data_IF_263103843147
#
_entry.id   IF_263103843147
#
_cell.length_a   1.000
_cell.length_b   1.000
_cell.length_c   1.000
_cell.angle_alpha   90.00
_cell.angle_beta   90.00
_cell.angle_gamma   90.00
#
_symmetry.space_group_name_H-M   'P 1'
#
loop_
_entity.id
_entity.type
_entity.pdbx_description
1 polymer ?
#
# COMPACT_ATOMS: atom_id res chain seq x y z
N UNK A 1 -23.98 14.10 3.29
CA UNK A 1 -22.45 14.24 3.63
C UNK A 1 -21.54 12.77 3.68
N UNK A 2 -20.69 12.54 3.03
CA UNK A 2 -20.50 11.07 3.17
C UNK A 2 -19.55 11.18 4.09
N UNK A 3 -19.80 9.20 4.69
CA UNK A 3 -18.97 9.61 5.60
C UNK A 3 -17.24 9.75 6.23
N UNK A 4 -16.92 8.82 4.39
CA UNK A 4 -15.79 9.26 4.08
C UNK A 4 -14.92 10.23 4.24
N UNK A 5 -15.77 11.35 3.81
CA UNK A 5 -15.29 12.69 3.91
C UNK A 5 -15.52 13.43 5.06
N UNK A 6 -16.03 12.94 6.22
CA UNK A 6 -16.34 13.19 7.67
C UNK A 6 -15.12 12.40 8.84
N UNK A 7 -14.72 11.83 8.29
CA UNK A 7 -13.62 10.90 8.69
C UNK A 7 -11.73 11.07 8.37
N UNK A 8 -11.91 11.23 7.11
CA UNK A 8 -10.88 12.31 6.91
C UNK A 8 -10.37 13.37 7.66
N UNK A 9 -11.62 14.51 7.64
CA UNK A 9 -11.65 15.91 8.05
C UNK A 9 -11.18 15.76 10.06
N UNK A 10 -11.22 14.37 10.86
CA UNK A 10 -10.92 14.36 12.12
C UNK A 10 -9.46 13.90 12.29
N UNK A 11 -8.68 13.35 11.61
CA UNK A 11 -7.57 13.43 11.02
C UNK A 11 -6.69 14.60 11.10
N UNK A 12 -5.97 14.59 11.66
CA UNK A 12 -4.99 15.98 11.49
C UNK A 12 -3.95 16.35 9.86
N UNK A 13 -4.73 16.07 9.07
CA UNK A 13 -4.66 16.17 7.96
C UNK A 13 -4.10 17.55 7.35
N UNK A 14 -3.24 18.31 7.89
CA UNK A 14 -2.86 19.53 7.32
C UNK A 14 -2.29 18.79 5.75
N UNK A 15 -3.43 19.82 4.83
CA UNK A 15 -3.18 19.19 3.31
C UNK A 15 -1.45 19.94 3.17
N UNK A 16 -1.09 20.47 3.55
CA UNK A 16 0.70 21.61 3.08
C UNK A 16 1.68 21.24 3.61
N UNK A 17 0.79 19.74 4.83
CA UNK A 17 2.46 19.27 5.22
C UNK A 17 3.07 18.68 3.80
N UNK A 18 3.81 18.74 3.68
CA UNK A 18 4.84 18.34 1.98
C UNK A 18 5.76 17.20 2.44
N UNK A 19 6.00 17.22 4.08
CA UNK A 19 6.56 15.62 4.94
C UNK A 19 5.50 14.61 4.40
N UNK A 20 4.14 14.81 4.29
CA UNK A 20 3.01 13.44 4.13
C UNK A 20 3.35 13.17 2.76
N UNK A 21 3.70 11.47 2.94
CA UNK A 21 3.65 10.70 1.53
C UNK A 21 2.61 10.52 0.74
N UNK A 22 1.54 11.47 1.66
CA UNK A 22 -0.04 11.42 0.32
C UNK A 22 0.15 12.39 -0.32
N UNK A 23 1.08 13.69 0.00
CA UNK A 23 1.24 14.89 -1.07
C UNK A 23 2.62 14.75 -1.88
N UNK A 24 3.15 13.50 -2.28
CA UNK A 24 4.52 13.45 -2.52
C UNK A 24 4.07 12.21 -3.84
N UNK A 25 3.41 11.31 -3.17
CA UNK A 25 3.20 9.98 -4.19
C UNK A 25 1.45 10.21 -5.09
N UNK A 26 1.86 10.22 -6.28
CA UNK A 26 0.59 9.93 -6.90
C UNK A 26 0.33 8.88 -7.16
N UNK A 27 -0.82 8.01 -6.64
CA UNK A 27 -1.04 5.91 -6.36
C UNK A 27 -0.78 5.79 -7.68
N UNK A 28 -1.24 6.19 -8.75
CA UNK A 28 -1.73 5.80 -10.23
C UNK A 28 -0.62 5.49 -11.17
N UNK A 29 0.14 6.84 -11.01
CA UNK A 29 1.64 6.78 -11.35
C UNK A 29 2.62 5.59 -10.90
N UNK A 30 2.54 5.97 -9.58
CA UNK A 30 3.54 4.89 -8.57
C UNK A 30 3.25 2.94 -9.21
N UNK A 31 2.10 2.48 -9.07
CA UNK A 31 1.58 1.79 -9.49
C UNK A 31 1.99 1.30 -10.43
N UNK A 32 2.17 2.34 -11.60
CA UNK A 32 1.89 1.92 -12.92
C UNK A 32 2.96 1.83 -13.12
N UNK A 33 4.22 2.68 -12.47
CA UNK A 33 6.15 2.45 -12.57
C UNK A 33 6.21 1.07 -11.76
N UNK A 34 5.87 0.28 -10.51
CA UNK A 34 5.74 -0.23 -10.08
C UNK A 34 5.51 -1.98 -11.04
N UNK A 35 3.96 -1.89 -11.63
CA UNK A 35 3.86 -2.93 -12.54
C UNK A 35 4.76 -3.10 -13.77
N UNK A 36 5.55 -1.83 -14.55
CA UNK A 36 6.35 -1.88 -15.62
C UNK A 36 7.59 -2.91 -14.54
N UNK A 37 7.95 -2.37 -13.91
CA UNK A 37 9.38 -2.80 -13.29
C UNK A 37 9.24 -4.13 -12.77
N UNK A 38 8.41 -4.29 -12.23
CA UNK A 38 8.21 -6.06 -11.42
C UNK A 38 7.46 -6.86 -11.93
N UNK A 39 6.41 -6.85 -13.01
CA UNK A 39 5.59 -7.35 -13.26
C UNK A 39 5.38 -7.35 -15.46
N UNK A 40 6.25 -6.63 -15.70
CA UNK A 40 6.31 -6.47 -17.06
C UNK A 40 5.45 -6.18 -17.63
N UNK A 41 4.85 -5.11 -17.19
CA UNK A 41 2.75 -4.39 -17.22
C UNK A 41 1.93 -5.51 -17.56
N UNK A 42 2.12 -7.08 -16.67
CA UNK A 42 0.53 -7.91 -16.78
C UNK A 42 -0.24 -7.54 -15.69
N UNK A 43 0.28 -6.65 -14.48
CA UNK A 43 -1.37 -6.62 -13.52
C UNK A 43 -2.16 -5.97 -14.33
N UNK A 44 -3.19 -5.90 -14.53
CA UNK A 44 -4.46 -4.52 -14.49
C UNK A 44 -3.84 -3.67 -14.08
N UNK A 45 -4.55 -2.48 -15.52
CA UNK A 45 -4.06 -1.33 -15.46
C UNK A 45 -5.06 -0.56 -14.20
N UNK A 46 -4.21 0.84 -13.87
CA UNK A 46 -4.25 1.44 -12.61
C UNK A 46 -5.89 2.23 -12.96
N UNK A 47 -6.35 2.46 -13.94
CA UNK A 47 -7.86 2.82 -14.65
C UNK A 47 -8.60 1.11 -13.90
N UNK A 48 -8.24 0.11 -13.73
CA UNK A 48 -9.17 -1.01 -13.24
C UNK A 48 -9.63 -1.46 -12.18
N UNK A 49 -8.39 -1.09 -10.98
CA UNK A 49 -8.09 -0.74 -9.64
C UNK A 49 -7.69 0.27 -8.90
N UNK A 50 -8.87 0.37 -7.70
CA UNK A 50 -9.37 1.37 -7.11
C UNK A 50 -8.26 1.50 -5.92
N UNK A 51 -7.07 2.70 -6.24
CA UNK A 51 -5.77 3.06 -5.58
C UNK A 51 -6.05 4.05 -4.84
N UNK A 52 -6.00 3.67 -3.16
CA UNK A 52 -6.01 5.02 -2.01
C UNK A 52 -4.98 4.65 -0.91
N UNK A 53 -5.15 5.93 -0.13
CA UNK A 53 -4.67 6.04 0.95
C UNK A 53 -5.94 6.02 2.25
N UNK A 54 -5.32 5.10 3.33
CA UNK A 54 -6.48 4.48 4.25
C UNK A 54 -5.81 4.58 5.36
N UNK A 55 -5.97 5.25 6.22
CA UNK A 55 -5.54 5.34 8.08
C UNK A 55 -6.73 4.59 8.86
N UNK A 56 -6.87 4.13 8.44
CA UNK A 56 -7.93 2.74 9.17
C UNK A 56 -7.64 1.73 9.09
N UNK A 57 -6.81 1.75 8.19
CA UNK A 57 -5.76 -0.24 8.19
C UNK A 57 -5.55 -0.37 9.25
N UNK A 58 -5.43 0.38 10.89
CA UNK A 58 -4.68 -0.15 12.02
C UNK A 58 -3.64 -0.65 11.80
N UNK A 59 -2.73 -1.71 11.89
CA UNK A 59 -1.68 -2.26 12.15
C UNK A 59 -1.10 -2.59 10.80
N UNK A 60 -2.07 -2.44 9.69
CA UNK A 60 -1.81 -2.74 8.44
C UNK A 60 -0.92 -1.80 7.46
N UNK A 61 -0.03 -2.24 6.94
CA UNK A 61 0.47 -1.19 6.14
C UNK A 61 0.25 -1.29 4.86
N UNK A 62 -0.46 -2.35 4.34
CA UNK A 62 -1.23 -1.65 2.80
C UNK A 62 -2.67 -3.19 3.43
N UNK A 63 -3.12 -3.31 1.95
CA UNK A 63 -4.33 -4.05 2.00
C UNK A 63 -4.83 -4.40 0.54
N UNK A 64 -5.04 -5.60 -0.29
CA UNK A 64 -5.49 -5.80 -1.74
C UNK A 64 -6.91 -6.11 -0.96
N UNK A 65 -7.70 -6.17 -1.87
CA UNK A 65 -9.31 -6.32 -1.48
C UNK A 65 -9.57 -6.85 -2.81
N UNK A 66 -10.48 -7.84 -2.86
CA UNK A 66 -11.01 -8.33 -4.33
C UNK A 66 -12.75 -8.82 -3.82
N UNK A 67 -13.08 -8.31 -4.54
CA UNK A 67 -14.74 -8.66 -4.39
C UNK A 67 -15.19 -8.99 -5.88
N UNK A 68 -16.52 -8.95 -6.02
CA UNK A 68 -17.12 -9.67 -7.25
C UNK A 68 -16.80 -8.66 -8.21
N UNK A 69 -16.87 -7.14 -7.94
CA UNK A 69 -17.14 -6.20 -8.84
C UNK A 69 -15.95 -5.60 -8.85
N UNK A 70 -15.21 -5.23 -7.60
CA UNK A 70 -13.98 -4.25 -7.52
C UNK A 70 -12.89 -4.65 -6.85
N UNK A 71 -12.04 -4.37 -7.43
CA UNK A 71 -10.86 -4.28 -6.85
C UNK A 71 -9.63 -3.23 -6.10
N UNK A 72 -9.36 -3.33 -5.11
CA UNK A 72 -8.76 -2.22 -4.52
C UNK A 72 -7.42 -2.09 -3.76
N UNK A 73 -6.40 -1.90 -3.67
CA UNK A 73 -5.13 -1.14 -3.11
C UNK A 73 -5.62 -0.12 -2.07
N UNK A 74 -5.74 -0.44 -0.94
CA UNK A 74 -5.52 0.58 0.20
C UNK A 74 -3.87 0.53 1.02
N UNK A 75 -3.26 2.24 1.04
CA UNK A 75 -2.20 1.90 1.64
C UNK A 75 -2.43 2.69 2.83
N UNK A 76 -1.61 2.62 3.91
CA UNK A 76 -1.40 3.32 5.61
C UNK A 76 -0.69 4.41 5.51
N UNK A 77 -0.95 5.59 5.42
CA UNK A 77 -0.53 6.58 5.25
C UNK A 77 0.04 6.82 6.43
N UNK A 78 -0.13 6.27 7.50
CA UNK A 78 0.71 6.73 8.77
C UNK A 78 1.84 5.87 9.40
N UNK A 79 1.60 4.90 8.67
CA UNK A 79 2.94 3.33 8.66
C UNK A 79 4.05 4.14 7.21
N UNK A 80 3.50 4.50 6.74
CA UNK A 80 4.31 4.60 5.30
C UNK A 80 4.73 6.43 5.71
N UNK A 81 4.42 7.12 6.36
CA UNK A 81 5.30 8.68 6.72
C UNK A 81 6.00 7.88 7.61
N UNK A 82 5.92 7.16 8.51
CA UNK A 82 6.56 6.94 9.59
C UNK A 82 8.13 5.86 9.01
N UNK A 83 7.54 5.02 8.21
CA UNK A 83 8.41 4.16 7.07
C UNK A 83 8.83 4.47 5.54
N UNK A 84 8.61 5.22 5.03
CA UNK A 84 8.79 5.83 3.61
C UNK A 84 9.78 5.08 2.67
N UNK A 85 10.93 4.21 3.05
CA UNK A 85 11.33 3.37 2.56
C UNK A 85 11.24 1.79 2.20
N UNK A 86 9.74 1.64 3.25
CA UNK A 86 9.40 0.28 2.46
C UNK A 86 7.78 0.86 1.93
N UNK A 87 7.46 2.09 1.17
CA UNK A 87 6.57 2.41 -0.07
C UNK A 87 6.73 1.15 -1.09
N UNK A 88 7.61 1.27 -1.46
CA UNK A 88 8.04 0.03 -2.55
C UNK A 88 7.63 -1.78 -2.75
N UNK A 89 8.09 -1.51 -0.82
CA UNK A 89 7.82 -3.03 -0.60
C UNK A 89 6.47 -3.40 -0.29
N UNK A 90 5.58 -2.97 0.67
CA UNK A 90 4.29 -3.07 1.00
C UNK A 90 3.33 -2.83 -0.49
N UNK A 91 3.53 -1.67 -1.26
CA UNK A 91 2.76 -1.07 -2.93
C UNK A 91 3.09 -3.12 -3.45
N UNK A 92 4.34 -2.96 -3.42
CA UNK A 92 4.69 -4.63 -4.67
C UNK A 92 3.66 -5.65 -3.71
N UNK A 93 3.81 -5.48 -2.07
CA UNK A 93 3.08 -6.34 -1.67
C UNK A 93 1.71 -6.89 -2.17
N UNK A 94 1.11 -5.72 -1.87
CA UNK A 94 -0.44 -6.08 -2.40
C UNK A 94 -0.49 -6.05 -3.75
N UNK A 95 0.47 -5.90 -4.70
CA UNK A 95 0.27 -6.20 -6.13
C UNK A 95 0.62 -7.33 -6.59
N UNK A 96 1.03 -7.86 -5.71
CA UNK A 96 1.24 -9.72 -5.41
C UNK A 96 0.18 -10.36 -5.46
N UNK A 97 -1.13 -9.35 -4.40
CA UNK A 97 -1.97 -10.22 -4.29
C UNK A 97 -2.97 -10.14 -5.77
N UNK A 98 -2.51 -9.25 -6.49
CA UNK A 98 -3.97 -9.04 -7.69
C UNK A 98 -3.79 -10.96 -8.17
N UNK A 99 -2.54 -11.50 -8.04
CA UNK A 99 -2.76 -12.65 -8.90
C UNK A 99 -2.96 -13.94 -7.84
N UNK A 100 -2.44 -13.41 -6.69
CA UNK A 100 -3.07 -14.46 -5.48
C UNK A 100 -3.74 -14.55 -4.65
N UNK A 101 -4.30 -15.16 -4.16
CA UNK A 101 -5.62 -14.96 -3.33
C UNK A 101 -5.50 -15.00 -1.84
N UNK A 102 -3.90 -15.78 -1.61
CA UNK A 102 -3.37 -15.91 -0.19
C UNK A 102 -2.13 -16.07 -0.31
N UNK A 103 -1.40 -15.74 0.79
CA UNK A 103 0.10 -16.30 0.83
C UNK A 103 0.22 -18.04 0.29
N UNK A 104 0.11 -18.11 -0.35
CA UNK A 104 0.16 -19.20 -1.23
C UNK A 104 1.49 -19.36 -1.69
N UNK A 105 1.70 -20.60 -2.48
CA UNK A 105 2.94 -20.86 -3.05
C UNK A 105 3.36 -20.27 -4.41
N UNK A 106 1.82 -19.17 -5.01
CA UNK A 106 1.81 -18.44 -6.53
C UNK A 106 2.53 -17.08 -5.91
N UNK A 107 1.73 -16.46 -4.09
CA UNK A 107 2.89 -15.55 -3.53
C UNK A 107 3.92 -15.49 -3.60
N UNK A 108 4.32 -16.79 -2.80
CA UNK A 108 5.90 -17.08 -2.43
C UNK A 108 6.86 -16.79 -3.74
N UNK A 109 6.50 -17.77 -4.94
CA UNK A 109 7.03 -18.16 -6.04
C UNK A 109 7.36 -16.37 -6.81
N UNK A 110 6.52 -15.40 -6.26
CA UNK A 110 6.22 -13.79 -7.47
C UNK A 110 7.55 -13.05 -6.12
N UNK A 111 7.10 -13.20 -4.76
CA UNK A 111 8.33 -13.09 -3.80
C UNK A 111 9.69 -12.80 -4.53
N UNK A 112 10.13 -14.26 -4.12
CA UNK A 112 11.30 -14.97 -4.99
C UNK A 112 11.53 -14.84 -6.46
N UNK A 113 10.70 -14.09 -7.37
CA UNK A 113 11.15 -13.61 -8.11
C UNK A 113 11.40 -12.07 -8.46
N UNK A 114 10.34 -11.29 -7.95
CA UNK A 114 10.95 -10.06 -7.52
C UNK A 114 12.15 -9.25 -6.61
N UNK A 115 12.53 -10.72 -5.59
CA UNK A 115 13.91 -10.44 -4.51
C UNK A 115 14.83 -10.32 -5.59
N UNK A 116 15.03 -11.47 -6.86
CA UNK A 116 15.65 -11.47 -7.64
C UNK A 116 16.50 -10.23 -8.41
N UNK A 117 14.83 -9.43 -8.44
CA UNK A 117 15.07 -8.29 -9.46
C UNK A 117 15.46 -6.92 -8.28
N UNK A 118 16.10 -7.27 -7.40
CA UNK A 118 16.06 -6.03 -6.34
C UNK A 118 15.53 -5.57 -5.14
N UNK A 119 14.07 -5.86 -5.15
CA UNK A 119 13.12 -5.46 -4.32
C UNK A 119 12.85 -6.30 -3.10
N UNK A 120 13.25 -5.73 -1.83
CA UNK A 120 13.50 -6.70 -0.43
C UNK A 120 12.33 -6.82 -0.30
N UNK A 121 11.28 -7.49 -0.68
CA UNK A 121 9.78 -7.55 -0.25
C UNK A 121 9.89 -8.49 1.04
N UNK A 122 8.76 -8.74 1.86
CA UNK A 122 8.19 -9.85 2.80
C UNK A 122 7.16 -10.15 2.92
N UNK A 123 7.24 -11.68 3.68
CA UNK A 123 5.54 -12.06 3.62
C UNK A 123 4.60 -11.49 4.41
N UNK A 124 5.81 -10.65 5.44
CA UNK A 124 4.87 -10.16 6.55
C UNK A 124 5.47 -8.61 7.14
N UNK A 125 4.00 -7.64 7.64
CA UNK A 125 4.76 -6.18 7.88
C UNK A 125 5.96 -6.25 8.99
N UNK A 126 6.98 -5.81 8.78
CA UNK A 126 8.44 -5.86 9.22
C UNK A 126 7.97 -4.76 10.58
N UNK A 127 7.50 -4.06 10.59
CA UNK A 127 7.01 -2.64 12.08
C UNK A 127 5.70 -3.17 12.09
N UNK A 128 5.75 -2.59 13.44
CA UNK A 128 4.46 -2.30 14.03
C UNK A 128 4.02 -1.19 14.17
N UNK A 129 2.88 -0.59 14.50
CA UNK A 129 2.79 0.72 14.39
C UNK A 129 2.10 1.14 16.15
N UNK A 130 1.68 -0.22 16.31
CA UNK A 130 1.51 0.07 18.13
C UNK A 130 1.94 1.17 19.11
N UNK A 131 3.49 0.99 18.60
CA UNK A 131 4.59 1.27 19.53
C UNK A 131 4.57 3.29 19.43
N UNK A 132 4.34 3.09 18.73
CA UNK A 132 4.20 5.05 18.92
C UNK A 132 3.33 6.07 19.08
N UNK A 133 2.19 5.19 19.76
CA UNK A 133 1.39 6.35 20.61
C UNK A 133 1.48 6.12 22.27
N UNK A 134 2.22 5.21 22.54
CA UNK A 134 2.58 5.53 24.06
C UNK A 134 3.48 6.56 24.59
N UNK A 135 4.25 7.17 23.54
CA UNK A 135 5.32 8.37 23.89
C UNK A 135 4.38 9.64 23.96
N UNK A 136 3.12 10.18 23.41
CA UNK A 136 2.42 11.00 23.44
C UNK A 136 1.03 10.94 24.48
N UNK A 137 2.05 10.94 25.85
CA UNK A 137 0.79 11.37 26.69
C UNK A 137 1.67 12.31 27.96
#
# INVERSE_FOLDING_TARGET
>A
MNLKKKLDANFNYDPFNLNDIRNKIDLDQYYTYLNHIYFDDMLPPSNFIELSWNHLLGNSAGMCIKTYNSIAIELNPIYLNIYPKELSTVFVHEMIHLISIKHDQKFLDEIARIRKLGLNITVYCKHNIKIINENII
#
